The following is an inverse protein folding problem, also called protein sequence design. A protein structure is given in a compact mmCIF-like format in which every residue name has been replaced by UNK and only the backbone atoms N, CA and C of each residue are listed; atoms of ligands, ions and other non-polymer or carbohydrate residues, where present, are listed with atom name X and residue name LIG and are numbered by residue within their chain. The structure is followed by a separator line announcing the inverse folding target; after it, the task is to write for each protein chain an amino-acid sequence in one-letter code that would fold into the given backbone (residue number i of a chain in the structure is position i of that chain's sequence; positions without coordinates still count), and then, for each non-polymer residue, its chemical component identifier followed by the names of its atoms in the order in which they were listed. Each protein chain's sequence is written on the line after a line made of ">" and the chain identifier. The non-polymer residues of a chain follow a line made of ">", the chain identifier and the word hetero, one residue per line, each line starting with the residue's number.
data_IF_934776039106
#
_entry.id   IF_934776039106
#
_cell.length_a   1.000
_cell.length_b   1.000
_cell.length_c   1.000
_cell.angle_alpha   90.00
_cell.angle_beta   90.00
_cell.angle_gamma   90.00
#
_symmetry.space_group_name_H-M   'P 1'
#
loop_
_entity.id
_entity.type
_entity.pdbx_description
1 polymer ?
#
# COMPACT_ATOMS: atom_id res chain seq x y z
N UNK A 1 13.16 19.74 43.30
CA UNK A 1 14.57 19.49 43.08
C UNK A 1 15.26 18.26 43.51
N UNK A 2 15.29 17.14 42.48
CA UNK A 2 16.07 16.26 42.70
C UNK A 2 16.74 16.04 41.41
N UNK A 3 18.20 16.11 41.30
CA UNK A 3 19.36 15.73 40.32
C UNK A 3 19.34 14.16 40.45
N UNK A 4 19.57 13.73 39.36
CA UNK A 4 20.30 12.36 39.47
C UNK A 4 21.22 12.53 37.86
N UNK A 5 22.86 12.75 38.13
CA UNK A 5 23.87 12.65 36.76
C UNK A 5 24.01 11.45 36.52
N UNK A 6 24.00 11.67 35.36
CA UNK A 6 25.14 10.77 34.50
C UNK A 6 26.23 10.04 34.62
N UNK A 7 26.78 8.99 34.41
CA UNK A 7 27.96 8.97 33.24
C UNK A 7 27.89 8.03 32.11
N UNK A 8 28.01 8.08 31.10
CA UNK A 8 28.95 7.78 30.42
C UNK A 8 29.55 6.28 30.08
N UNK A 9 29.37 5.84 29.15
CA UNK A 9 29.98 5.65 27.98
C UNK A 9 30.00 4.50 27.54
N UNK A 10 29.91 3.83 26.02
CA UNK A 10 30.54 4.41 24.97
C UNK A 10 29.82 3.13 23.88
N UNK A 11 30.17 4.10 22.42
CA UNK A 11 29.76 2.60 21.45
C UNK A 11 29.59 2.02 21.05
N UNK A 12 28.61 2.27 20.22
CA UNK A 12 28.28 0.99 18.95
C UNK A 12 27.28 2.05 17.84
N UNK A 13 28.07 2.47 16.87
CA UNK A 13 27.96 2.23 15.58
C UNK A 13 26.67 2.87 14.51
N UNK A 14 27.05 3.59 14.15
CA UNK A 14 25.72 4.38 13.17
C UNK A 14 25.26 3.77 12.31
N UNK A 15 24.35 2.75 12.39
CA UNK A 15 23.46 1.89 11.09
C UNK A 15 22.27 2.73 10.48
N UNK A 16 22.78 3.32 9.53
CA UNK A 16 22.38 4.16 8.29
C UNK A 16 20.80 3.48 8.38
N UNK A 17 19.56 4.29 9.38
CA UNK A 17 18.53 4.08 8.60
C UNK A 17 18.12 4.85 7.46
N UNK A 18 18.26 4.31 6.53
CA UNK A 18 18.12 4.68 4.95
C UNK A 18 16.66 5.14 4.59
N UNK A 19 16.43 6.07 4.66
CA UNK A 19 14.93 7.08 4.60
C UNK A 19 14.26 6.15 3.58
N UNK A 20 13.30 5.67 3.88
CA UNK A 20 12.25 5.01 3.31
C UNK A 20 11.47 5.91 2.45
N UNK A 21 11.21 5.69 1.06
CA UNK A 21 11.27 6.50 -0.06
C UNK A 21 9.43 6.37 0.38
N UNK A 22 8.79 7.97 0.32
CA UNK A 22 7.74 8.16 0.16
C UNK A 22 6.74 7.66 -1.10
N UNK A 23 7.47 7.13 -1.45
CA UNK A 23 6.69 6.34 -2.90
C UNK A 23 5.69 5.23 -3.25
N UNK A 24 5.36 4.34 -2.09
CA UNK A 24 4.31 3.46 -2.28
C UNK A 24 3.20 3.69 -1.57
N UNK A 25 2.29 4.42 -2.46
CA UNK A 25 0.64 4.51 -2.20
C UNK A 25 -0.23 4.21 -3.63
N UNK A 26 0.56 3.49 -4.54
CA UNK A 26 -0.29 3.30 -5.31
C UNK A 26 -0.04 1.21 -5.02
N UNK A 27 -1.41 0.77 -5.24
CA UNK A 27 -1.73 -0.22 -4.49
C UNK A 27 -1.34 -1.59 -5.75
N UNK A 28 -0.40 -2.20 -4.84
CA UNK A 28 -0.47 -3.97 -4.81
C UNK A 28 -0.88 -4.46 -3.99
N UNK A 29 -2.30 -4.87 -4.14
CA UNK A 29 -2.42 -6.00 -2.79
C UNK A 29 -1.84 -7.42 -3.31
N UNK A 30 -0.80 -7.89 -2.68
CA UNK A 30 -0.05 -8.84 -2.90
C UNK A 30 -1.05 -10.34 -2.52
N UNK A 31 -1.69 -11.25 -3.31
CA UNK A 31 -2.11 -11.68 -3.38
C UNK A 31 -0.88 -13.12 -2.86
N UNK A 32 -1.02 -13.26 -1.45
CA UNK A 32 -0.26 -14.48 -1.35
C UNK A 32 -0.87 -15.99 -1.33
N UNK A 33 -0.01 -16.80 -2.66
CA UNK A 33 -0.61 -18.34 -2.11
C UNK A 33 -0.46 -18.90 -1.33
N UNK A 34 -1.35 -19.49 -0.49
CA UNK A 34 -1.65 -20.47 1.02
C UNK A 34 -1.13 -21.45 0.33
N UNK A 35 0.03 -21.70 0.75
CA UNK A 35 0.71 -23.02 0.68
C UNK A 35 0.48 -24.44 1.72
N UNK A 36 -0.46 -25.11 0.90
CA UNK A 36 -0.76 -26.17 1.42
C UNK A 36 0.20 -27.09 1.99
N UNK A 37 0.38 -27.39 3.43
CA UNK A 37 0.95 -28.46 4.41
C UNK A 37 0.17 -29.62 4.30
N UNK A 38 0.64 -30.92 3.34
CA UNK A 38 0.15 -32.26 3.32
C UNK A 38 1.56 -32.81 4.05
N UNK A 39 1.25 -33.60 4.93
CA UNK A 39 2.28 -34.64 5.33
C UNK A 39 3.24 -35.71 5.28
N UNK A 40 4.16 -35.79 5.87
CA UNK A 40 5.30 -37.44 5.35
C UNK A 40 4.41 -38.30 4.70
N UNK A 41 5.94 -39.03 4.49
CA UNK A 41 6.12 -40.37 4.57
C UNK A 41 7.92 -40.35 4.15
N UNK A 42 8.47 -41.19 4.41
CA UNK A 42 10.61 -41.07 4.57
C UNK A 42 10.28 -42.66 3.49
N UNK A 43 11.13 -42.18 2.23
CA UNK A 43 12.31 -43.85 2.21
C UNK A 43 13.30 -43.16 1.54
N UNK A 44 14.88 -43.50 1.80
CA UNK A 44 16.06 -43.09 1.41
C UNK A 44 15.82 -43.47 -0.44
N UNK A 45 16.22 -42.63 -1.09
CA UNK A 45 17.41 -42.86 -2.45
C UNK A 45 18.09 -41.52 -2.34
N UNK A 46 19.43 -41.97 -2.51
CA UNK A 46 20.40 -41.16 -2.88
C UNK A 46 20.16 -40.98 -4.52
N UNK A 47 19.48 -39.48 -4.57
CA UNK A 47 19.37 -38.61 -6.17
C UNK A 47 20.32 -37.66 -5.84
N UNK A 48 21.30 -37.15 -6.83
CA UNK A 48 21.98 -36.45 -6.54
C UNK A 48 21.30 -34.87 -7.25
N UNK A 49 20.73 -33.98 -6.26
CA UNK A 49 20.01 -32.81 -7.03
C UNK A 49 20.99 -31.82 -7.53
N UNK A 50 21.49 -32.01 -8.65
CA UNK A 50 21.87 -30.38 -9.15
C UNK A 50 20.65 -29.23 -8.77
N UNK A 51 21.08 -28.86 -7.88
CA UNK A 51 21.11 -27.78 -7.72
C UNK A 51 20.48 -26.65 -8.80
N UNK A 52 19.46 -26.46 -9.66
CA UNK A 52 19.06 -25.98 -10.82
C UNK A 52 19.18 -25.11 -9.99
N UNK A 53 20.14 -23.68 -10.24
CA UNK A 53 20.34 -22.48 -9.64
C UNK A 53 18.75 -21.46 -10.63
N UNK A 54 17.58 -21.51 -10.69
CA UNK A 54 16.86 -20.54 -11.09
C UNK A 54 17.90 -19.33 -10.93
N UNK A 55 17.57 -18.69 -11.65
CA UNK A 55 17.55 -17.08 -11.78
C UNK A 55 16.51 -16.77 -11.19
N UNK A 56 16.59 -16.04 -10.19
CA UNK A 56 15.30 -15.10 -9.80
C UNK A 56 15.99 -14.17 -10.57
N UNK A 57 15.46 -14.17 -11.61
CA UNK A 57 15.09 -13.05 -12.61
C UNK A 57 14.22 -12.18 -12.08
N UNK A 58 14.52 -11.55 -10.59
CA UNK A 58 13.43 -10.59 -10.29
C UNK A 58 12.53 -9.49 -11.44
N UNK A 59 11.01 -10.25 -11.47
CA UNK A 59 10.52 -9.29 -12.70
C UNK A 59 10.87 -7.74 -12.15
N UNK A 60 11.90 -6.82 -12.25
CA UNK A 60 11.64 -5.23 -11.98
C UNK A 60 10.58 -5.02 -12.68
N UNK A 61 9.21 -4.83 -12.04
CA UNK A 61 7.64 -4.07 -12.19
C UNK A 61 8.30 -3.02 -13.09
N UNK A 62 8.20 -2.26 -13.83
CA UNK A 62 8.27 -1.61 -14.84
C UNK A 62 7.53 -0.47 -14.29
N UNK A 63 7.98 0.47 -13.34
CA UNK A 63 7.27 1.64 -13.03
C UNK A 63 6.50 2.66 -13.43
N UNK A 64 5.26 2.87 -13.40
CA UNK A 64 4.45 3.54 -14.65
C UNK A 64 4.75 4.81 -14.25
N UNK A 65 4.60 5.44 -15.05
CA UNK A 65 4.95 7.39 -15.07
C UNK A 65 3.17 7.41 -14.52
N UNK A 66 3.61 8.33 -13.86
CA UNK A 66 2.56 9.43 -13.58
C UNK A 66 2.14 10.43 -14.77
N UNK A 67 0.46 10.49 -15.00
CA UNK A 67 0.34 11.50 -16.45
C UNK A 67 0.60 12.65 -15.83
N UNK A 68 0.26 13.23 -14.66
CA UNK A 68 0.70 14.62 -14.34
C UNK A 68 1.58 14.85 -13.03
N UNK A 69 2.29 16.16 -13.14
CA UNK A 69 3.18 16.67 -12.55
C UNK A 69 3.01 17.62 -11.78
N UNK A 70 4.11 18.40 -11.02
CA UNK A 70 3.48 19.59 -10.53
C UNK A 70 5.02 20.29 -10.96
N UNK A 71 4.99 21.74 -11.55
CA UNK A 71 5.96 22.08 -12.42
C UNK A 71 5.78 23.43 -12.04
N UNK A 72 7.19 23.98 -11.92
CA UNK A 72 7.53 25.97 -11.42
C UNK A 72 8.81 25.85 -12.39
N UNK A 73 8.98 27.52 -13.26
CA UNK A 73 9.96 27.23 -14.01
C UNK A 73 11.42 28.14 -13.03
N UNK A 74 12.48 27.75 -13.75
CA UNK A 74 13.42 27.79 -13.09
C UNK A 74 13.60 27.66 -11.49
N UNK A 75 13.31 27.03 -10.83
CA UNK A 75 13.63 26.63 -9.87
C UNK A 75 14.61 25.21 -10.09
N UNK A 76 15.12 25.30 -8.80
CA UNK A 76 16.57 24.06 -8.80
C UNK A 76 15.92 23.03 -7.92
N UNK A 77 16.63 22.10 -8.34
CA UNK A 77 16.37 20.65 -7.62
C UNK A 77 16.06 20.70 -6.32
N UNK A 78 17.10 20.74 -5.55
CA UNK A 78 16.65 21.17 -4.28
C UNK A 78 15.22 21.78 -3.50
N UNK A 79 15.95 22.98 -3.90
CA UNK A 79 13.81 23.65 -3.67
C UNK A 79 13.07 22.92 -4.53
N UNK A 80 12.98 22.11 -5.64
CA UNK A 80 11.77 21.65 -5.89
C UNK A 80 11.40 20.34 -5.11
N UNK A 81 12.70 19.96 -4.66
CA UNK A 81 12.24 18.60 -3.37
C UNK A 81 12.16 19.09 -2.10
N UNK A 82 12.69 20.03 -1.86
CA UNK A 82 12.40 20.32 -0.69
C UNK A 82 10.60 21.18 -0.54
N UNK A 83 10.20 22.01 -1.54
CA UNK A 83 8.36 22.62 -1.83
C UNK A 83 7.64 20.88 -1.54
N UNK A 84 8.21 20.13 -2.52
CA UNK A 84 7.31 18.89 -2.65
C UNK A 84 7.01 18.04 -1.03
N UNK A 85 7.99 18.14 -0.68
CA UNK A 85 8.07 17.74 1.02
C UNK A 85 7.05 18.52 1.94
N UNK A 86 7.75 19.45 2.38
CA UNK A 86 6.95 20.58 2.83
C UNK A 86 5.67 20.38 2.62
N UNK A 87 4.41 20.45 1.30
CA UNK A 87 3.76 20.09 1.03
C UNK A 87 3.35 18.92 1.44
N UNK A 88 3.63 17.69 1.30
CA UNK A 88 3.48 16.15 1.30
C UNK A 88 3.46 16.21 2.90
N UNK A 89 4.28 16.59 3.72
CA UNK A 89 3.96 16.60 5.06
C UNK A 89 2.85 17.55 5.73
N UNK A 90 2.48 18.53 5.26
CA UNK A 90 1.26 19.29 5.30
C UNK A 90 -0.23 18.56 5.13
N UNK A 91 -0.36 17.63 4.20
CA UNK A 91 -1.00 16.29 3.59
C UNK A 91 -1.10 15.87 4.68
N UNK A 92 0.15 14.82 5.20
CA UNK A 92 -0.13 13.55 5.57
C UNK A 92 -0.55 14.23 7.33
N UNK A 93 -0.30 15.52 8.03
CA UNK A 93 -0.43 16.05 8.80
C UNK A 93 -2.26 16.32 9.22
N UNK A 94 -2.89 16.19 7.86
CA UNK A 94 -4.39 15.87 7.82
C UNK A 94 -5.09 14.87 8.70
N UNK A 95 -5.95 15.42 9.52
CA UNK A 95 -6.63 14.68 11.03
C UNK A 95 -7.69 13.80 10.15
N UNK A 96 -7.64 12.27 10.02
CA UNK A 96 -8.77 11.60 9.56
C UNK A 96 -9.38 11.04 10.40
N UNK A 97 -9.62 11.36 11.72
CA UNK A 97 -9.95 9.83 12.57
C UNK A 97 -11.07 9.86 13.02
N UNK A 98 -11.87 10.94 12.38
CA UNK A 98 -13.46 11.40 12.79
C UNK A 98 -14.03 11.92 11.33
N UNK A 99 -13.27 11.43 10.57
CA UNK A 99 -14.26 11.43 8.86
C UNK A 99 -15.32 9.90 8.76
N UNK A 100 -16.19 10.06 7.85
CA UNK A 100 -17.30 9.25 7.59
C UNK A 100 -16.44 7.97 6.61
N UNK A 101 -15.44 8.29 6.17
CA UNK A 101 -14.61 6.96 5.21
C UNK A 101 -13.79 6.48 6.36
N UNK A 102 -13.09 6.80 7.50
CA UNK A 102 -12.55 5.99 8.77
C UNK A 102 -13.90 5.47 9.70
N UNK A 103 -14.33 6.35 10.47
CA UNK A 103 -15.49 5.71 10.75
C UNK A 103 -16.80 4.34 9.83
N UNK A 104 -16.52 4.42 8.64
CA UNK A 104 -17.27 3.31 8.01
C UNK A 104 -16.49 1.93 7.44
N UNK A 105 -14.57 2.41 7.63
CA UNK A 105 -14.37 1.35 7.64
C UNK A 105 -13.99 0.80 9.12
N UNK A 106 -14.26 1.26 9.77
CA UNK A 106 -14.06 1.08 11.23
C UNK A 106 -15.40 0.23 11.71
N UNK A 107 -16.45 0.19 11.34
CA UNK A 107 -17.63 -0.31 11.50
C UNK A 107 -17.42 -2.01 10.53
N UNK A 108 -16.91 -1.72 9.43
CA UNK A 108 -17.18 -2.50 8.70
C UNK A 108 -16.03 -3.79 8.86
N UNK A 109 -14.82 -3.69 9.88
CA UNK A 109 -13.88 -4.35 10.60
C UNK A 109 -14.56 -5.08 11.83
N UNK A 110 -15.48 -4.41 12.44
CA UNK A 110 -16.06 -4.61 13.83
C UNK A 110 -17.04 -5.27 12.97
N UNK A 111 -17.62 -5.64 12.15
CA UNK A 111 -19.02 -6.10 11.40
C UNK A 111 -17.90 -7.48 11.01
N UNK A 112 -16.63 -7.91 10.35
CA UNK A 112 -16.06 -8.57 10.33
C UNK A 112 -15.57 -9.75 11.64
N UNK A 113 -15.04 -9.51 12.69
CA UNK A 113 -14.80 -9.42 13.59
C UNK A 113 -15.76 -10.64 14.15
N UNK A 114 -16.97 -9.38 14.23
CA UNK A 114 -17.98 -9.93 14.81
C UNK A 114 -18.75 -11.11 13.84
N UNK A 115 -18.87 -11.59 12.60
CA UNK A 115 -19.01 -13.02 11.87
C UNK A 115 -17.72 -13.80 12.17
N UNK A 116 -17.01 -13.78 12.07
CA UNK A 116 -15.70 -14.30 12.43
C UNK A 116 -15.95 -14.95 14.05
N UNK A 117 -15.98 -14.31 14.97
CA UNK A 117 -16.53 -14.40 16.18
C UNK A 117 -18.14 -15.48 16.02
N UNK A 118 -18.75 -15.50 15.45
CA UNK A 118 -20.19 -16.03 15.77
C UNK A 118 -19.98 -17.00 14.88
N UNK A 119 -19.17 -17.38 13.67
CA UNK A 119 -18.74 -18.82 13.04
C UNK A 119 -17.98 -19.51 13.56
N UNK A 120 -16.76 -19.66 14.65
CA UNK A 120 -16.65 -20.06 15.63
C UNK A 120 -17.29 -20.49 16.69
N UNK A 121 -17.76 -19.54 17.34
CA UNK A 121 -19.00 -20.23 17.92
C UNK A 121 -19.92 -21.20 17.49
N UNK A 122 -20.61 -21.02 16.15
CA UNK A 122 -21.79 -22.35 15.71
C UNK A 122 -20.64 -23.30 15.62
N UNK A 123 -19.24 -23.75 15.46
CA UNK A 123 -18.27 -24.36 15.03
C UNK A 123 -17.96 -25.49 16.39
N UNK A 124 -18.03 -24.70 17.00
CA UNK A 124 -18.00 -24.87 18.88
C UNK A 124 -18.81 -25.92 19.28
N UNK A 125 -20.48 -25.09 19.34
CA UNK A 125 -21.22 -25.68 19.47
C UNK A 125 -22.34 -26.82 19.05
N UNK A 126 -21.44 -27.34 17.81
CA UNK A 126 -21.64 -28.32 17.09
C UNK A 126 -20.74 -29.18 17.91
N UNK A 127 -19.88 -28.74 17.82
CA UNK A 127 -18.53 -30.22 18.86
C UNK A 127 -19.12 -30.57 19.75
N UNK A 128 -20.70 -30.13 20.80
CA UNK A 128 -20.93 -30.90 21.62
C UNK A 128 -21.49 -32.01 22.00
N UNK A 129 -22.23 -32.58 20.93
CA UNK A 129 -22.54 -33.90 20.36
C UNK A 129 -21.54 -34.90 20.37
N UNK A 130 -20.34 -35.25 21.48
CA UNK A 130 -19.47 -36.52 20.71
C UNK A 130 -20.06 -37.56 21.57
N UNK A 131 -20.48 -38.92 20.45
CA UNK A 131 -20.75 -39.76 21.03
C UNK A 131 -21.25 -41.06 19.90
N UNK A 132 -21.79 -40.97 19.11
CA UNK A 132 -22.57 -41.81 17.38
C UNK A 132 -21.70 -41.52 16.19
N UNK A 133 -21.45 -42.82 15.62
CA UNK A 133 -20.92 -43.08 14.71
C UNK A 133 -20.74 -42.51 13.31
N UNK A 134 -22.60 -42.15 13.43
CA UNK A 134 -23.32 -41.98 12.16
C UNK A 134 -23.60 -40.10 11.68
N UNK A 135 -22.31 -39.06 12.50
CA UNK A 135 -22.41 -38.07 13.15
C UNK A 135 -21.46 -37.29 12.28
N UNK A 136 -20.25 -38.42 11.55
CA UNK A 136 -19.26 -37.06 10.87
C UNK A 136 -19.59 -36.88 9.45
N UNK A 137 -20.27 -37.23 8.71
CA UNK A 137 -21.16 -36.66 7.11
C UNK A 137 -22.05 -35.57 7.65
N UNK A 138 -22.37 -35.25 8.50
CA UNK A 138 -23.68 -34.32 8.70
C UNK A 138 -22.71 -33.53 9.78
N UNK A 139 -21.14 -33.34 10.25
CA UNK A 139 -20.25 -32.72 11.01
C UNK A 139 -20.15 -31.93 9.90
N UNK A 140 -19.56 -32.78 8.69
CA UNK A 140 -18.66 -32.00 7.67
C UNK A 140 -19.97 -30.80 6.87
N UNK A 141 -21.37 -31.23 6.91
CA UNK A 141 -21.89 -30.42 6.10
C UNK A 141 -22.23 -28.99 6.94
N UNK A 142 -22.23 -29.65 8.18
CA UNK A 142 -22.65 -28.12 8.82
C UNK A 142 -21.31 -27.52 9.00
N UNK A 143 -20.59 -27.73 8.82
CA UNK A 143 -18.93 -26.71 8.77
C UNK A 143 -19.03 -26.31 7.69
N UNK A 144 -19.33 -26.83 6.46
CA UNK A 144 -19.53 -26.44 4.72
C UNK A 144 -20.59 -25.20 4.77
N UNK A 145 -21.88 -25.69 5.38
CA UNK A 145 -22.97 -24.63 5.95
C UNK A 145 -22.52 -23.39 6.29
N UNK A 146 -21.70 -23.12 7.48
CA UNK A 146 -21.55 -22.28 8.80
C UNK A 146 -20.20 -21.48 7.80
N UNK A 147 -19.28 -21.81 6.70
CA UNK A 147 -18.21 -21.69 6.16
C UNK A 147 -19.16 -21.00 4.57
N UNK A 148 -19.99 -21.29 4.46
CA UNK A 148 -20.73 -20.87 3.32
C UNK A 148 -21.64 -19.47 3.75
N UNK A 149 -22.21 -19.39 4.83
CA UNK A 149 -22.80 -18.05 5.71
C UNK A 149 -21.77 -17.50 5.78
N UNK A 150 -20.46 -18.02 6.59
CA UNK A 150 -19.44 -16.41 6.76
C UNK A 150 -19.00 -16.22 5.79
N UNK A 151 -18.66 -16.75 4.67
CA UNK A 151 -18.33 -16.11 3.12
C UNK A 151 -19.25 -14.90 2.53
N UNK A 152 -21.01 -15.20 2.41
CA UNK A 152 -21.58 -14.32 2.28
C UNK A 152 -21.84 -13.33 3.18
N UNK A 153 -22.24 -13.23 4.48
CA UNK A 153 -22.12 -12.23 5.19
C UNK A 153 -20.98 -11.33 4.99
N UNK A 154 -19.55 -12.15 4.98
CA UNK A 154 -18.46 -11.46 4.86
C UNK A 154 -18.20 -10.59 3.44
N UNK A 155 -19.03 -11.21 2.02
CA UNK A 155 -18.49 -10.24 0.88
C UNK A 155 -19.94 -9.21 1.20
N UNK A 156 -20.94 -9.35 1.67
CA UNK A 156 -21.73 -8.41 1.84
C UNK A 156 -21.55 -7.46 2.65
N UNK A 157 -20.69 -7.04 3.74
CA UNK A 157 -19.92 -6.18 4.69
C UNK A 157 -19.01 -5.75 3.79
N UNK A 158 -18.35 -6.14 3.31
CA UNK A 158 -17.06 -5.93 1.70
C UNK A 158 -18.22 -4.87 0.84
N UNK A 159 -18.86 -5.58 0.49
CA UNK A 159 -19.42 -4.69 -0.77
C UNK A 159 -20.02 -3.39 -0.34
N UNK A 160 -20.50 -4.06 0.78
CA UNK A 160 -21.74 -2.12 1.56
C UNK A 160 -20.41 -1.30 1.87
N UNK A 161 -19.39 -1.57 2.06
CA UNK A 161 -18.18 -1.00 2.82
C UNK A 161 -17.78 -0.43 2.10
N UNK A 162 -17.56 -0.91 0.92
CA UNK A 162 -16.59 -0.16 -0.61
C UNK A 162 -14.93 0.48 -0.33
N UNK A 163 -14.26 -0.64 0.68
CA UNK A 163 -13.01 -0.22 1.12
C UNK A 163 -12.10 0.46 -0.05
N UNK A 164 -12.13 0.39 -0.97
CA UNK A 164 -11.22 0.98 -2.04
C UNK A 164 -11.66 2.51 -2.33
N UNK A 165 -13.04 3.00 -2.08
CA UNK A 165 -13.43 4.16 -2.64
C UNK A 165 -13.54 4.57 -1.46
N UNK A 166 -13.46 4.05 0.26
CA UNK A 166 -13.30 4.90 1.13
C UNK A 166 -11.64 5.39 1.41
N UNK A 167 -10.84 4.85 0.83
CA UNK A 167 -9.50 4.72 0.97
C UNK A 167 -9.05 6.27 -0.18
N UNK A 168 -9.74 5.90 -1.39
CA UNK A 168 -9.51 6.74 -2.16
C UNK A 168 -10.27 7.56 -1.81
N UNK A 169 -10.99 8.71 -1.39
CA UNK A 169 -12.15 9.44 -0.18
C UNK A 169 -10.83 9.66 0.75
N UNK A 170 -9.73 9.24 0.96
CA UNK A 170 -9.40 9.64 2.39
C UNK A 170 -7.91 10.28 1.71
N UNK A 171 -7.57 9.29 0.92
CA UNK A 171 -6.52 10.28 0.16
C UNK A 171 -6.68 11.41 -0.65
N UNK A 172 -7.78 11.34 -1.17
CA UNK A 172 -7.98 12.86 -1.49
C UNK A 172 -8.15 14.17 -1.09
N UNK A 173 -8.78 13.44 0.55
CA UNK A 173 -8.55 15.19 1.36
C UNK A 173 -7.13 15.27 1.81
N UNK A 174 -6.03 14.30 2.10
CA UNK A 174 -4.95 14.67 1.86
C UNK A 174 -4.20 14.87 0.54
N UNK A 175 -4.41 14.96 -0.81
CA UNK A 175 -4.31 15.25 -1.98
C UNK A 175 -5.25 16.70 -2.03
N UNK A 176 -5.70 17.46 -1.58
CA UNK A 176 -6.18 18.07 -1.87
C UNK A 176 -5.70 19.77 -0.48
N UNK A 177 -5.09 18.76 0.55
CA UNK A 177 -3.70 19.73 1.51
C UNK A 177 -2.73 20.33 0.05
N UNK A 178 -2.38 19.13 -0.03
CA UNK A 178 -0.89 19.00 -0.71
C UNK A 178 -1.23 19.99 -2.64
N UNK A 179 -2.60 19.72 -2.94
CA UNK A 179 -2.60 20.74 -4.04
C UNK A 179 -2.66 22.23 -3.78
N UNK A 180 -3.64 22.62 -2.36
CA UNK A 180 -3.43 24.03 -2.44
C UNK A 180 -1.80 24.10 -1.74
N UNK A 181 -1.67 23.58 -1.42
CA UNK A 181 0.07 23.51 -0.72
C UNK A 181 1.07 24.60 -2.07
N UNK A 182 0.98 23.43 -3.31
CA UNK A 182 1.61 23.67 -3.83
C UNK A 182 1.20 24.66 -5.01
N UNK A 183 -0.25 25.10 -5.12
CA UNK A 183 -0.77 26.10 -5.89
C UNK A 183 0.09 27.36 -5.11
N UNK A 184 -0.34 27.62 -3.98
CA UNK A 184 0.14 27.97 -3.05
C UNK A 184 1.95 29.08 -3.40
N UNK A 185 2.51 27.97 -3.22
CA UNK A 185 4.08 27.56 -4.06
C UNK A 185 4.29 28.87 -5.27
N UNK A 186 3.31 28.81 -6.24
CA UNK A 186 3.11 28.63 -7.50
C UNK A 186 3.78 28.11 -8.68
N UNK A 187 3.75 26.51 -7.62
CA UNK A 187 3.39 25.34 -8.75
C UNK A 187 2.17 25.71 -9.88
N UNK A 188 2.25 24.95 -11.00
CA UNK A 188 1.05 24.39 -11.23
C UNK A 188 1.08 23.06 -12.06
N UNK A 189 0.05 22.11 -12.54
CA UNK A 189 0.17 20.94 -12.93
C UNK A 189 1.05 21.27 -14.46
N UNK A 190 1.52 20.11 -14.85
CA UNK A 190 1.62 20.02 -16.22
C UNK A 190 1.29 18.49 -16.46
N UNK A 191 0.77 17.90 -17.64
CA UNK A 191 0.27 16.62 -18.10
C UNK A 191 1.95 16.10 -18.83
N UNK A 192 2.14 14.89 -18.81
CA UNK A 192 3.52 14.69 -19.25
C UNK A 192 2.86 13.58 -20.58
N UNK A 193 3.36 13.96 -21.71
CA UNK A 193 3.28 13.29 -23.04
C UNK A 193 3.48 11.75 -22.98
N UNK A 194 3.26 11.15 -24.10
CA UNK A 194 3.45 9.97 -23.94
C UNK A 194 4.60 9.24 -24.52
N UNK A 195 5.71 10.43 -25.01
CA UNK A 195 7.00 9.87 -24.94
C UNK A 195 7.52 10.34 -23.72
N UNK A 196 7.27 11.37 -22.78
CA UNK A 196 7.63 11.61 -21.58
C UNK A 196 7.91 10.45 -21.09
N UNK A 197 6.30 9.61 -21.20
CA UNK A 197 5.77 8.73 -19.72
C UNK A 197 6.64 7.45 -20.39
N UNK A 198 7.22 7.20 -21.47
CA UNK A 198 7.81 6.02 -21.74
C UNK A 198 9.50 6.07 -21.48
N UNK A 199 9.80 7.46 -22.16
CA UNK A 199 10.93 7.85 -21.53
C UNK A 199 11.22 7.42 -19.93
N UNK A 200 10.28 8.18 -19.12
CA UNK A 200 10.58 7.93 -17.56
C UNK A 200 10.33 6.43 -17.41
N UNK A 201 9.58 5.84 -17.90
CA UNK A 201 9.58 4.23 -17.12
C UNK A 201 10.52 2.88 -17.56
N UNK A 202 10.98 3.88 -18.79
CA UNK A 202 12.61 3.03 -19.30
C UNK A 202 13.85 3.08 -18.92
N UNK A 203 13.79 4.08 -17.99
CA UNK A 203 15.04 4.80 -17.23
C UNK A 203 16.07 3.80 -16.11
N UNK A 204 16.93 3.55 -16.90
CA UNK A 204 18.02 2.52 -15.71
C UNK A 204 18.48 2.93 -14.95
N UNK A 205 18.35 4.35 -14.24
CA UNK A 205 19.20 4.81 -13.30
C UNK A 205 18.29 4.88 -12.07
N UNK A 206 17.12 4.12 -11.58
CA UNK A 206 16.04 3.82 -10.78
C UNK A 206 15.49 4.97 -10.05
N UNK A 207 15.33 5.24 -9.16
CA UNK A 207 14.82 6.14 -8.34
C UNK A 207 15.07 7.55 -8.38
N UNK A 208 16.42 8.03 -8.22
CA UNK A 208 17.08 9.32 -9.01
C UNK A 208 17.18 9.51 -10.08
N UNK A 209 17.52 8.76 -10.98
CA UNK A 209 17.27 9.36 -12.26
C UNK A 209 15.93 9.76 -13.13
N UNK A 210 14.79 9.42 -12.29
CA UNK A 210 13.37 9.23 -12.53
C UNK A 210 13.06 10.38 -11.98
N UNK A 211 13.39 11.01 -10.78
CA UNK A 211 13.77 12.73 -10.01
C UNK A 211 14.38 13.46 -10.77
N UNK A 212 15.26 13.28 -11.21
CA UNK A 212 15.88 14.69 -11.92
C UNK A 212 15.55 14.74 -12.97
N UNK A 213 14.74 13.53 -13.61
CA UNK A 213 14.24 13.59 -15.00
C UNK A 213 12.58 14.18 -14.95
N UNK A 214 12.12 13.91 -13.78
CA UNK A 214 11.41 14.78 -13.51
C UNK A 214 11.01 16.27 -13.03
N UNK A 215 12.35 16.65 -12.53
CA UNK A 215 12.69 17.88 -12.21
C UNK A 215 12.81 18.92 -13.47
N UNK A 216 13.53 18.12 -14.11
CA UNK A 216 14.13 18.58 -15.61
C UNK A 216 12.74 19.28 -16.59
N UNK A 217 11.57 18.16 -16.30
CA UNK A 217 10.82 18.49 -16.90
C UNK A 217 9.63 19.54 -16.40
N UNK A 218 9.90 19.56 -14.94
CA UNK A 218 9.01 20.57 -14.02
C UNK A 218 9.93 22.12 -14.11
N UNK A 219 10.99 21.73 -14.35
CA UNK A 219 11.42 23.17 -14.23
C UNK A 219 11.80 23.90 -15.59
N UNK A 220 11.59 23.02 -16.72
CA UNK A 220 11.69 23.93 -17.80
C UNK A 220 10.73 25.02 -18.49
N UNK A 221 10.73 26.11 -19.04
CA UNK A 221 9.80 27.42 -18.88
C UNK A 221 9.28 26.80 -20.50
N UNK A 222 9.38 26.03 -21.13
CA UNK A 222 8.38 25.52 -22.62
C UNK A 222 7.99 24.17 -22.45
N UNK A 223 8.02 23.61 -21.58
CA UNK A 223 7.22 22.53 -21.06
C UNK A 223 6.07 23.34 -20.35
N UNK A 224 6.41 24.27 -19.11
CA UNK A 224 5.03 25.01 -18.83
C UNK A 224 4.13 25.64 -19.45
N UNK A 225 4.70 26.37 -20.63
CA UNK A 225 3.91 27.30 -21.94
C UNK A 225 3.43 25.97 -22.35
N UNK A 226 3.55 25.15 -22.87
CA UNK A 226 3.22 23.74 -23.83
C UNK A 226 2.13 22.77 -23.32
N UNK A 227 2.59 22.46 -21.63
CA UNK A 227 2.34 21.54 -20.94
C UNK A 227 1.21 21.80 -19.74
N UNK A 228 0.68 22.59 -19.59
CA UNK A 228 -0.24 23.12 -18.14
C UNK A 228 -1.17 22.15 -18.42
N UNK A 229 -1.93 21.52 -17.37
CA UNK A 229 -2.96 20.90 -17.53
C UNK A 229 -3.77 22.10 -17.23
N UNK A 230 -4.93 21.85 -18.80
CA UNK A 230 -6.08 22.96 -18.43
C UNK A 230 -7.20 22.39 -17.05
N UNK A 231 -7.56 23.30 -16.59
CA UNK A 231 -8.61 22.94 -15.65
C UNK A 231 -9.64 22.23 -16.55
N UNK A 232 -10.28 20.96 -15.93
CA UNK A 232 -11.68 20.51 -15.97
C UNK A 232 -12.62 21.56 -16.37
N UNK A 233 -13.68 21.62 -17.00
CA UNK A 233 -14.61 22.44 -16.79
C UNK A 233 -15.66 22.70 -15.59
#
# INVERSE_FOLDING_TARGET
>A
MTLWRLPCLQHRSATSLSQRSFTDLNGDIVNHPLRNRAGSLNLRLLACVTVLAVPVTGVSAKVSAPSTIWAKAGVGREQFSADALECGMQGLAVNIDNTEEVKTLARASEQLEAIDASAMAALTDGSSQFGRPDLDSVRVQNGLDVAARKAADQQTVIATAQPEQQYARIKEMMFTVVRKCMLKLGYNKIVLTADQRNEYSSMKGGADARRNYIHQLASDPQVLETQRETPAP
#
